data_IF_531671673572
#
_entry.id   IF_531671673572
#
_cell.length_a   1.000
_cell.length_b   1.000
_cell.length_c   1.000
_cell.angle_alpha   90.00
_cell.angle_beta   90.00
_cell.angle_gamma   90.00
#
_symmetry.space_group_name_H-M   'P 1'
#
loop_
_entity.id
_entity.type
_entity.pdbx_description
1 polymer ?
#
# COMPACT_ATOMS: atom_id res chain seq x y z
N UNK A 1 -19.45 -5.40 15.56
CA UNK A 1 -19.94 -5.43 14.29
C UNK A 1 -19.96 -4.29 13.78
N UNK A 2 -20.35 -2.78 14.26
CA UNK A 2 -20.56 -0.97 13.60
C UNK A 2 -19.31 -0.87 14.08
N UNK A 3 -18.47 -0.61 15.03
CA UNK A 3 -17.02 -0.41 15.33
C UNK A 3 -15.96 -1.24 14.77
N UNK A 4 -15.89 -2.45 14.68
CA UNK A 4 -15.30 -3.16 13.69
C UNK A 4 -15.45 -3.21 12.21
N UNK A 5 -16.87 -2.45 11.49
CA UNK A 5 -16.65 -2.13 9.86
C UNK A 5 -16.13 -0.77 10.00
N UNK A 6 -16.16 0.12 10.89
CA UNK A 6 -16.11 1.43 11.13
C UNK A 6 -14.08 1.36 10.83
N UNK A 7 -13.92 0.41 11.59
CA UNK A 7 -12.41 0.09 12.34
C UNK A 7 -11.11 -0.17 10.14
N UNK A 8 -12.44 -1.07 9.64
CA UNK A 8 -12.22 -1.47 8.59
C UNK A 8 -11.98 -0.49 7.16
N UNK A 9 -13.09 -0.09 7.37
CA UNK A 9 -13.44 0.95 6.73
C UNK A 9 -12.42 3.00 6.31
N UNK A 10 -12.19 2.89 7.73
CA UNK A 10 -11.58 3.94 7.68
C UNK A 10 -10.10 3.41 7.84
N UNK A 11 -9.07 1.98 8.01
CA UNK A 11 -7.86 1.43 7.76
C UNK A 11 -7.64 1.45 6.05
N UNK A 12 -8.70 1.15 5.60
CA UNK A 12 -8.36 0.65 4.24
C UNK A 12 -8.66 1.69 3.52
N UNK A 13 -9.40 2.85 4.00
CA UNK A 13 -9.32 4.21 3.34
C UNK A 13 -7.64 4.75 3.50
N UNK A 14 -7.40 4.57 4.32
CA UNK A 14 -6.09 5.52 4.52
C UNK A 14 -5.19 4.35 3.67
N UNK A 15 -5.05 3.51 3.73
CA UNK A 15 -4.15 2.54 2.75
C UNK A 15 -4.38 2.40 1.38
N UNK A 16 -5.52 3.09 1.06
CA UNK A 16 -5.82 3.56 -0.11
C UNK A 16 -4.97 4.73 -0.46
N UNK A 17 -5.86 6.17 0.22
CA UNK A 17 -5.35 7.34 0.02
C UNK A 17 -3.83 7.29 0.12
N UNK A 18 -2.57 6.48 0.90
CA UNK A 18 -1.45 6.57 1.09
C UNK A 18 -1.15 6.71 -0.66
N UNK A 19 -1.65 4.61 -0.60
CA UNK A 19 -1.22 4.19 -1.98
C UNK A 19 -1.40 5.01 -3.29
N UNK A 20 -2.81 5.32 -3.48
CA UNK A 20 -3.13 6.39 -4.70
C UNK A 20 -2.32 7.73 -4.56
N UNK A 21 -2.05 8.28 -3.57
CA UNK A 21 -1.48 9.53 -3.54
C UNK A 21 -0.02 9.06 -4.48
N UNK A 22 0.61 7.96 -3.44
CA UNK A 22 2.17 7.68 -4.10
C UNK A 22 2.01 6.73 -5.53
N UNK A 23 0.75 6.46 -6.07
CA UNK A 23 0.68 6.33 -7.38
C UNK A 23 1.03 7.31 -8.41
N UNK A 24 0.15 8.11 -7.86
CA UNK A 24 0.10 9.18 -8.71
C UNK A 24 1.46 10.11 -9.13
N UNK A 25 1.61 10.36 -7.83
CA UNK A 25 3.39 11.46 -7.71
C UNK A 25 4.10 10.37 -8.16
N UNK A 26 4.08 9.08 -8.71
CA UNK A 26 5.26 8.32 -9.32
C UNK A 26 5.59 8.67 -11.03
N UNK A 27 4.40 9.16 -11.39
CA UNK A 27 4.77 9.85 -12.58
C UNK A 27 5.21 11.48 -12.82
N UNK A 28 5.74 11.87 -11.55
CA UNK A 28 6.50 13.20 -11.58
C UNK A 28 8.49 13.41 -11.45
N UNK A 29 8.47 13.72 -12.28
CA UNK A 29 10.10 14.04 -12.59
C UNK A 29 10.53 13.87 -10.78
N UNK A 30 9.91 14.83 -10.19
CA UNK A 30 10.53 14.76 -8.79
C UNK A 30 11.05 13.12 -8.22
N UNK A 31 9.39 12.64 -8.59
CA UNK A 31 9.51 11.12 -8.22
C UNK A 31 10.58 9.96 -9.14
N UNK A 32 10.95 10.55 -10.03
CA UNK A 32 11.94 10.13 -10.99
C UNK A 32 13.31 9.90 -10.13
N UNK A 33 13.91 11.24 -9.91
CA UNK A 33 15.23 11.20 -8.96
C UNK A 33 15.09 10.61 -7.80
N UNK A 34 13.72 10.37 -7.47
CA UNK A 34 14.24 10.50 -5.45
C UNK A 34 14.14 8.15 -5.84
N UNK A 35 13.35 7.79 -6.94
CA UNK A 35 13.50 6.40 -7.60
C UNK A 35 15.07 6.04 -7.71
N UNK A 36 15.91 7.13 -8.94
CA UNK A 36 16.92 6.78 -8.78
C UNK A 36 18.27 6.73 -7.71
N UNK A 37 18.04 7.51 -7.19
CA UNK A 37 18.34 7.92 -5.90
C UNK A 37 18.36 6.47 -4.76
N UNK A 38 17.24 5.73 -4.75
CA UNK A 38 16.94 4.38 -4.39
C UNK A 38 17.75 3.46 -4.99
N UNK A 39 18.38 3.75 -5.95
CA UNK A 39 18.75 2.66 -7.36
C UNK A 39 17.88 1.80 -8.13
N UNK A 40 16.21 2.44 -7.96
CA UNK A 40 15.31 2.27 -9.02
C UNK A 40 15.64 2.39 -10.40
N UNK A 41 15.77 1.43 -11.03
CA UNK A 41 15.50 2.06 -12.85
C UNK A 41 14.06 2.87 -13.05
N UNK A 42 13.81 3.24 -14.02
CA UNK A 42 12.96 4.30 -14.22
C UNK A 42 11.93 3.75 -14.52
N UNK A 43 11.87 2.84 -15.37
CA UNK A 43 10.67 1.72 -15.66
C UNK A 43 10.07 1.21 -14.57
N UNK A 44 10.41 1.08 -13.11
CA UNK A 44 10.19 0.09 -11.80
C UNK A 44 8.85 1.51 -11.57
N UNK A 45 9.29 2.69 -11.14
CA UNK A 45 8.07 3.74 -10.69
C UNK A 45 6.59 3.57 -11.25
N UNK A 46 6.71 3.25 -12.53
CA UNK A 46 5.79 2.91 -13.48
C UNK A 46 4.61 2.07 -13.03
N UNK A 47 5.88 0.69 -13.17
CA UNK A 47 5.08 -0.56 -13.01
C UNK A 47 4.58 -0.71 -11.92
N UNK A 48 5.10 -0.41 -10.78
CA UNK A 48 4.53 -0.04 -9.43
C UNK A 48 3.82 0.97 -9.08
N UNK A 49 3.36 2.21 -9.80
CA UNK A 49 2.36 2.87 -9.99
C UNK A 49 0.75 2.39 -10.56
N UNK A 50 1.11 1.69 -11.34
CA UNK A 50 0.21 1.19 -12.03
C UNK A 50 -0.45 -0.38 -11.49
N UNK A 51 0.46 -1.03 -10.46
CA UNK A 51 0.01 -2.45 -9.46
C UNK A 51 -0.68 -1.77 -8.36
N UNK A 52 -0.14 -0.29 -8.10
CA UNK A 52 -1.31 0.21 -6.87
C UNK A 52 -2.54 0.90 -7.41
N UNK A 53 -2.61 1.71 -8.59
CA UNK A 53 -3.78 1.91 -9.54
C UNK A 53 -4.87 0.19 -9.36
N UNK A 54 -4.12 -0.54 -9.80
CA UNK A 54 -5.05 -1.42 -9.73
C UNK A 54 -5.78 -2.25 -8.22
N UNK A 55 -4.95 -2.33 -7.33
CA UNK A 55 -5.15 -2.49 -6.27
C UNK A 55 -6.22 -1.71 -5.19
N UNK A 56 -6.49 -0.62 -5.83
CA UNK A 56 -7.43 -0.03 -5.41
C UNK A 56 -8.98 -0.19 -4.96
N UNK A 57 -9.60 -0.70 -6.39
CA UNK A 57 -10.82 -1.34 -6.68
C UNK A 57 -10.54 -2.50 -6.27
N UNK A 58 -9.66 -2.96 -5.74
CA UNK A 58 -9.76 -4.42 -5.29
C UNK A 58 -10.02 -4.20 -3.88
N UNK A 59 -9.59 -4.17 -3.29
CA UNK A 59 -8.94 -3.12 -1.70
C UNK A 59 -10.61 -2.80 -1.59
N UNK A 60 -10.81 -1.71 -2.34
CA UNK A 60 -12.44 -0.99 -2.18
C UNK A 60 -13.47 -1.73 -2.02
N UNK A 61 -13.59 -2.39 -3.19
CA UNK A 61 -14.93 -3.35 -3.70
C UNK A 61 -14.80 -4.36 -2.62
N UNK A 62 -16.32 -4.42 -2.23
CA UNK A 62 -17.06 -5.08 -1.56
C UNK A 62 -16.80 -6.48 -2.18
N UNK A 63 -17.46 -6.48 -3.03
CA UNK A 63 -18.01 -7.74 -4.14
C UNK A 63 -16.59 -8.32 -4.54
N UNK A 64 -15.81 -8.06 -4.56
CA UNK A 64 -14.22 -8.69 -4.89
C UNK A 64 -14.24 -9.77 -4.17
N UNK A 65 -13.72 -11.23 -4.99
CA UNK A 65 -13.58 -11.99 -4.25
C UNK A 65 -12.91 -12.50 -3.05
N UNK A 66 -12.86 -12.85 -2.12
CA UNK A 66 -12.03 -13.13 -0.98
C UNK A 66 -10.40 -13.58 -1.71
N UNK A 67 -10.17 -14.17 -2.14
CA UNK A 67 -8.93 -14.79 -3.10
C UNK A 67 -8.23 -13.84 -3.71
N UNK A 68 -8.91 -13.33 -4.31
CA UNK A 68 -8.16 -11.45 -5.11
C UNK A 68 -8.14 -10.65 -4.12
N UNK A 69 -8.70 -10.28 -3.16
CA UNK A 69 -8.40 -9.25 -2.23
C UNK A 69 -7.14 -9.54 -1.55
N UNK A 70 -7.08 -10.69 -1.08
CA UNK A 70 -6.08 -11.05 -0.36
C UNK A 70 -4.81 -11.47 -0.87
N UNK A 71 -4.57 -11.36 -2.99
CA UNK A 71 -3.46 -11.23 -3.01
C UNK A 71 -3.57 -10.26 -3.22
N UNK A 72 -4.27 -8.90 -3.05
CA UNK A 72 -4.29 -7.60 -3.42
C UNK A 72 -3.17 -7.03 -1.91
N UNK A 73 -4.11 -7.69 -0.57
CA UNK A 73 -3.21 -7.65 0.52
C UNK A 73 -2.22 -7.96 0.57
N UNK A 74 -1.32 -8.64 0.18
CA UNK A 74 0.29 -9.38 -0.57
C UNK A 74 0.40 -8.45 -1.22
N UNK A 75 0.24 -8.23 -2.03
CA UNK A 75 1.00 -7.24 -2.98
C UNK A 75 1.31 -6.00 -2.17
N UNK A 76 0.54 -5.69 -1.55
CA UNK A 76 0.49 -4.01 -0.85
C UNK A 76 1.46 -4.32 0.23
N UNK A 77 1.52 -5.37 1.00
CA UNK A 77 2.38 -5.72 2.18
C UNK A 77 3.78 -5.24 1.46
N UNK A 78 4.15 -6.38 0.64
CA UNK A 78 5.27 -6.37 -0.15
C UNK A 78 5.53 -5.59 -0.13
N UNK A 79 5.21 -4.08 -1.18
CA UNK A 79 6.02 -3.36 -1.94
C UNK A 79 6.27 -2.43 -0.31
N UNK A 80 5.42 -2.28 0.22
CA UNK A 80 5.39 -1.25 1.95
C UNK A 80 6.61 -1.64 2.60
N UNK A 81 6.97 -3.28 2.65
CA UNK A 81 7.87 -3.76 3.41
C UNK A 81 9.27 -3.54 2.37
N UNK A 82 9.00 -3.96 1.19
CA UNK A 82 10.38 -3.19 0.38
C UNK A 82 10.43 -1.53 0.37
N UNK A 83 9.89 -1.03 0.40
CA UNK A 83 9.82 0.67 0.55
C UNK A 83 10.73 0.89 1.93
N UNK A 84 10.08 -0.15 2.72
CA UNK A 84 10.77 0.46 3.87
C UNK A 84 12.25 0.05 4.16
N UNK A 85 12.87 -1.41 3.55
CA UNK A 85 13.73 -2.19 3.57
C UNK A 85 14.82 -0.75 2.67
N UNK A 86 14.49 -0.24 1.36
CA UNK A 86 14.97 0.22 0.07
C UNK A 86 15.13 2.03 0.79
N UNK A 87 14.05 2.49 2.03
CA UNK A 87 14.61 3.65 2.57
C UNK A 87 15.65 3.19 3.61
N UNK A 88 15.58 2.46 4.21
CA UNK A 88 16.31 2.00 5.45
C UNK A 88 18.02 1.51 5.13
N UNK A 89 18.04 0.88 3.85
CA UNK A 89 19.62 1.14 3.48
C UNK A 89 20.01 1.94 2.93
N UNK A 90 19.57 2.99 2.31
CA UNK A 90 19.61 4.32 1.21
C UNK A 90 20.24 5.60 2.37
N UNK A 91 19.06 5.71 3.02
CA UNK A 91 18.60 6.64 3.92
C UNK A 91 19.01 6.89 5.34
N UNK A 92 19.01 5.87 5.71
CA UNK A 92 18.71 5.10 7.11
C UNK A 92 17.26 5.10 7.76
N UNK A 93 17.55 4.68 8.88
CA UNK A 93 15.80 3.75 10.22
C UNK A 93 15.20 4.98 9.72
N UNK A 94 15.22 6.55 9.81
CA UNK A 94 14.42 7.16 9.96
C UNK A 94 13.62 7.47 8.90
N UNK A 95 14.18 6.88 7.72
CA UNK A 95 13.60 7.33 6.72
C UNK A 95 12.45 6.07 6.20
N UNK A 96 12.43 5.24 7.06
CA UNK A 96 11.62 3.81 7.15
C UNK A 96 9.97 4.39 7.72
N UNK A 97 10.04 5.33 7.92
CA UNK A 97 8.37 5.79 9.14
C UNK A 97 7.63 5.94 8.06
N UNK A 98 7.25 6.69 6.39
CA UNK A 98 6.81 6.75 6.08
C UNK A 98 6.46 6.18 4.76
N UNK A 99 6.75 4.39 4.66
CA UNK A 99 6.29 3.25 3.96
C UNK A 99 6.02 2.44 5.25
N UNK A 100 6.03 2.62 6.69
CA UNK A 100 5.61 2.11 7.80
C UNK A 100 4.37 2.81 8.06
N UNK A 101 4.05 3.58 7.91
CA UNK A 101 2.47 4.06 8.28
C UNK A 101 1.82 3.30 7.31
N UNK A 102 1.48 3.18 6.08
CA UNK A 102 0.67 2.77 5.74
C UNK A 102 0.24 1.08 5.55
N UNK A 103 1.62 0.48 6.01
CA UNK A 103 1.89 -0.94 6.23
C UNK A 103 1.06 -1.30 7.49
N UNK A 104 1.55 -0.17 8.78
CA UNK A 104 0.21 -0.33 9.70
C UNK A 104 -1.53 -0.18 9.49
N UNK A 105 -1.59 0.34 8.54
CA UNK A 105 -3.00 0.87 8.19
C UNK A 105 -3.37 -0.75 7.09
N UNK A 106 -2.31 -1.18 6.27
CA UNK A 106 -2.92 -2.50 5.41
C UNK A 106 -3.08 -3.22 6.48
N UNK A 107 -2.48 -3.80 7.68
CA UNK A 107 -2.46 -5.05 8.70
C UNK A 107 -3.56 -4.54 9.68
N UNK A 108 -4.04 -3.45 9.61
CA UNK A 108 -5.27 -3.25 10.53
C UNK A 108 -6.77 -3.62 9.48
N UNK A 109 -6.51 -3.16 8.39
CA UNK A 109 -7.60 -3.34 7.30
C UNK A 109 -7.76 -4.70 6.99
N UNK A 110 -6.51 -5.21 7.33
CA UNK A 110 -6.68 -6.91 6.45
C UNK A 110 -7.36 -7.81 7.83
N UNK A 111 -6.93 -7.27 9.21
CA UNK A 111 -7.41 -8.15 10.08
C UNK A 111 -8.58 -7.56 10.41
N UNK A 112 -8.97 -6.53 10.51
CA UNK A 112 -10.58 -6.22 10.31
C UNK A 112 -11.53 -7.09 9.18
N UNK A 113 -10.91 -7.03 8.18
CA UNK A 113 -11.60 -7.78 6.79
C UNK A 113 -11.78 -9.00 7.81
N UNK A 114 -10.66 -9.95 8.06
CA UNK A 114 -11.42 -11.23 8.62
C UNK A 114 -11.88 -11.34 9.38
N UNK A 115 -11.88 -10.15 10.04
CA UNK A 115 -12.87 -10.35 11.96
C UNK A 115 -14.30 -9.73 10.94
N UNK A 116 -14.66 -9.20 10.09
CA UNK A 116 -15.98 -9.09 9.31
C UNK A 116 -16.59 -10.37 8.63
N UNK A 117 -16.15 -10.87 7.94
CA UNK A 117 -16.15 -12.35 7.10
C UNK A 117 -15.78 -13.74 7.99
N UNK A 118 -15.47 -13.75 9.09
CA UNK A 118 -15.22 -14.85 9.96
C UNK A 118 -16.74 -15.24 9.44
N UNK A 119 -17.76 -16.06 9.21
CA UNK A 119 -18.93 -16.68 9.50
C UNK A 119 -18.42 -17.91 10.84
#
# INVERSE_FOLDING_TARGET
MRKDKIIYWVSTSLTILTGASSAFLYFTDAMGEAFRHLGFPDYFKVELAIGKIIGIPLLLIPAVPRIIKEWAYAAYGIVFMSAIIAHTVVDGVGAAITPLLPLIFLIVSHRYYHKLNRA
#
